data_IF_101487843509
#
_entry.id   IF_101487843509
#
_cell.length_a   1.000
_cell.length_b   1.000
_cell.length_c   1.000
_cell.angle_alpha   90.00
_cell.angle_beta   90.00
_cell.angle_gamma   90.00
#
_symmetry.space_group_name_H-M   'P 1'
#
loop_
_entity.id
_entity.type
_entity.pdbx_description
1 polymer ?
#
# COMPACT_ATOMS: atom_id res chain seq x y z
N UNK A 1 16.89 8.52 0.52
CA UNK A 1 15.81 7.46 0.75
C UNK A 1 16.53 6.50 1.08
N UNK A 2 16.27 5.77 2.11
CA UNK A 2 16.70 4.53 1.87
C UNK A 2 15.86 3.16 1.80
N UNK A 3 15.63 2.64 0.59
CA UNK A 3 14.94 1.57 -0.02
C UNK A 3 15.91 0.37 0.27
N UNK A 4 15.11 -0.57 1.02
CA UNK A 4 15.94 -1.56 1.19
C UNK A 4 16.06 -2.85 0.18
N UNK A 5 17.36 -3.74 -0.30
CA UNK A 5 16.73 -4.57 -0.54
C UNK A 5 15.80 -5.65 -1.00
N UNK A 6 15.25 -6.31 -1.17
CA UNK A 6 13.96 -7.18 -1.07
C UNK A 6 12.63 -6.11 -0.54
N UNK A 7 12.45 -5.00 -0.62
CA UNK A 7 11.60 -4.25 -0.17
C UNK A 7 10.30 -4.36 -1.04
N UNK A 8 8.79 -4.36 -0.79
CA UNK A 8 7.63 -3.96 -1.35
C UNK A 8 7.85 -2.26 -1.92
N UNK A 9 7.33 -2.16 -3.52
CA UNK A 9 7.37 -0.82 -3.82
C UNK A 9 6.24 -0.72 -4.62
N UNK A 10 5.68 0.43 -4.59
CA UNK A 10 4.93 0.71 -5.65
C UNK A 10 5.49 1.52 -7.30
N UNK A 11 5.46 0.70 -8.34
CA UNK A 11 5.55 1.02 -9.67
C UNK A 11 4.79 1.49 -10.68
N UNK A 12 4.20 2.47 -11.06
CA UNK A 12 3.21 2.72 -11.83
C UNK A 12 2.23 1.94 -11.69
N UNK A 13 1.23 2.49 -10.25
CA UNK A 13 0.15 1.39 -9.97
C UNK A 13 0.54 0.06 -9.44
N UNK A 14 1.33 -0.36 -9.76
CA UNK A 14 1.23 -2.18 -9.21
C UNK A 14 2.99 -2.18 -7.99
N UNK A 15 2.33 -3.78 -7.37
CA UNK A 15 3.67 -4.25 -6.75
C UNK A 15 5.25 -3.96 -7.69
N UNK A 16 5.28 -3.81 -6.97
CA UNK A 16 6.98 -4.55 -7.24
C UNK A 16 8.36 -4.37 -6.24
N UNK A 17 9.66 -6.03 -6.58
CA UNK A 17 10.13 -6.56 -5.44
C UNK A 17 11.65 -5.59 -5.81
N UNK A 18 11.99 -4.95 -4.98
CA UNK A 18 13.30 -4.53 -5.30
C UNK A 18 14.32 -5.49 -4.44
N UNK A 19 15.22 -5.61 -6.30
CA UNK A 19 15.86 -7.35 -6.10
C UNK A 19 17.16 -6.95 -6.46
N UNK A 20 17.92 -5.84 -6.33
CA UNK A 20 18.80 -4.52 -6.37
C UNK A 20 19.36 -3.85 -6.26
N UNK A 21 20.31 -3.16 -5.31
CA UNK A 21 20.56 -1.76 -4.90
C UNK A 21 21.60 -1.28 -5.99
N UNK A 22 21.89 0.02 -5.94
CA UNK A 22 22.94 0.69 -6.62
C UNK A 22 22.45 2.00 -6.92
N UNK A 23 23.12 2.72 -7.80
CA UNK A 23 23.03 4.17 -8.53
C UNK A 23 21.27 4.17 -8.41
N UNK A 24 20.62 2.99 -9.54
CA UNK A 24 19.48 2.92 -9.21
C UNK A 24 18.77 1.80 -8.88
N UNK A 25 17.77 1.55 -8.82
CA UNK A 25 16.89 0.08 -8.65
C UNK A 25 16.48 -0.79 -9.70
N UNK A 26 17.16 -1.82 -9.41
CA UNK A 26 16.77 -3.08 -10.22
C UNK A 26 15.32 -3.63 -9.40
N UNK A 27 14.20 -3.42 -10.12
CA UNK A 27 12.84 -4.18 -9.47
C UNK A 27 12.80 -5.23 -10.09
N UNK A 28 11.83 -6.11 -10.03
CA UNK A 28 10.72 -7.72 -10.29
C UNK A 28 9.65 -6.97 -10.24
N UNK A 29 8.83 -7.33 -11.62
CA UNK A 29 7.15 -6.81 -11.53
C UNK A 29 6.43 -7.84 -11.13
N UNK A 30 5.16 -7.78 -11.10
CA UNK A 30 4.01 -9.06 -11.06
C UNK A 30 4.88 -9.68 -12.07
N UNK A 31 4.38 -9.64 -13.07
CA UNK A 31 4.71 -10.36 -14.52
C UNK A 31 6.22 -10.84 -14.74
N UNK A 32 6.60 -11.28 -13.49
CA UNK A 32 8.49 -11.54 -14.12
C UNK A 32 9.56 -10.70 -14.80
N UNK A 33 9.24 -9.42 -15.35
CA UNK A 33 10.00 -8.69 -15.92
C UNK A 33 10.64 -7.80 -14.92
N UNK A 34 12.06 -7.64 -15.52
CA UNK A 34 12.68 -6.93 -14.59
C UNK A 34 13.16 -5.63 -15.18
N UNK A 35 12.83 -4.38 -14.06
CA UNK A 35 13.58 -2.82 -14.59
C UNK A 35 14.35 -2.28 -14.00
N UNK A 36 15.17 -1.52 -14.45
CA UNK A 36 15.91 -0.56 -13.83
C UNK A 36 15.66 0.73 -13.85
N UNK A 37 14.96 1.45 -12.45
CA UNK A 37 14.54 2.61 -12.12
C UNK A 37 15.51 3.18 -11.22
N UNK A 38 15.12 4.63 -10.94
CA UNK A 38 15.53 6.02 -9.83
C UNK A 38 14.61 5.74 -8.52
N UNK A 39 15.15 5.64 -7.40
CA UNK A 39 14.74 5.65 -6.46
C UNK A 39 13.26 6.55 -6.11
N UNK A 40 13.49 7.70 -6.71
CA UNK A 40 12.07 8.84 -7.05
C UNK A 40 10.77 7.88 -7.84
N UNK A 41 11.19 6.86 -8.65
CA UNK A 41 10.13 6.84 -9.63
C UNK A 41 9.53 5.63 -8.78
N UNK A 42 9.64 5.18 -7.42
CA UNK A 42 8.85 3.85 -6.88
C UNK A 42 8.33 4.81 -5.67
N UNK A 43 7.47 4.38 -4.72
CA UNK A 43 7.01 4.32 -3.42
C UNK A 43 7.01 3.29 -2.62
N UNK A 44 8.14 3.47 -1.93
CA UNK A 44 8.20 1.98 -0.70
C UNK A 44 6.58 1.99 0.75
N UNK A 45 6.02 0.68 -0.01
CA UNK A 45 5.17 0.61 0.53
C UNK A 45 5.26 -0.64 1.66
N UNK A 46 6.49 -1.34 1.96
CA UNK A 46 6.83 -2.18 3.14
C UNK A 46 8.84 -2.45 2.89
N UNK A 47 9.40 -2.26 3.99
CA UNK A 47 10.66 -2.52 3.85
C UNK A 47 11.18 -4.19 4.23
N UNK A 48 9.86 -5.19 3.73
CA UNK A 48 10.94 -6.59 3.72
C UNK A 48 10.70 -7.49 4.70
N UNK A 49 11.68 -8.48 4.48
CA UNK A 49 11.93 -9.16 2.89
C UNK A 49 10.73 -9.68 2.66
N UNK A 50 10.97 -9.27 0.90
CA UNK A 50 9.78 -10.00 0.50
C UNK A 50 10.68 -10.39 -0.79
N UNK A 51 10.15 -11.95 -0.62
CA UNK A 51 11.13 -13.35 -1.47
C UNK A 51 10.46 -13.03 -2.98
N UNK A 52 9.25 -12.93 -2.66
CA UNK A 52 8.24 -12.64 -4.13
C UNK A 52 6.90 -12.26 -4.22
N UNK A 53 6.61 -11.65 -5.33
CA UNK A 53 5.31 -11.02 -5.68
C UNK A 53 4.45 -11.89 -5.38
N UNK A 54 4.05 -13.11 -5.50
CA UNK A 54 3.70 -14.57 -5.56
C UNK A 54 3.00 -14.37 -4.13
N UNK A 55 3.27 -13.86 -2.95
CA UNK A 55 2.49 -13.59 -1.53
C UNK A 55 1.95 -12.83 -1.49
N UNK A 56 1.21 -11.95 -2.64
CA UNK A 56 0.74 -10.88 -1.93
C UNK A 56 -0.67 -11.17 -2.04
N UNK A 57 -1.25 -12.05 -1.63
CA UNK A 57 -2.92 -12.38 -1.11
C UNK A 57 -3.28 -11.28 -0.52
N UNK A 58 -4.73 -10.54 -0.89
CA UNK A 58 -5.29 -9.81 -0.32
C UNK A 58 -5.70 -10.51 1.25
N UNK A 59 -5.82 -10.05 2.33
CA UNK A 59 -6.34 -10.61 3.53
C UNK A 59 -7.70 -9.79 3.92
N UNK A 60 -8.01 -10.53 4.27
CA UNK A 60 -10.09 -10.40 4.75
C UNK A 60 -9.56 -9.04 6.21
N UNK A 61 -10.20 -8.01 6.48
CA UNK A 61 -9.91 -7.28 7.38
C UNK A 61 -10.83 -6.29 7.25
N UNK A 62 -11.08 -5.48 8.44
CA UNK A 62 -12.02 -4.72 8.91
C UNK A 62 -12.11 -3.17 7.83
N UNK A 63 -11.81 -3.18 7.05
CA UNK A 63 -12.11 -1.72 6.71
C UNK A 63 -13.02 -0.25 7.20
N UNK A 64 -14.16 -0.73 7.19
CA UNK A 64 -15.02 0.05 7.66
C UNK A 64 -14.64 0.33 9.08
N UNK A 65 -15.05 -0.39 10.01
CA UNK A 65 -14.32 -0.28 11.59
C UNK A 65 -13.02 0.84 11.49
N UNK A 66 -12.34 0.70 10.55
CA UNK A 66 -10.88 1.01 10.70
C UNK A 66 -11.23 2.25 10.35
N UNK A 67 -12.29 2.85 9.32
CA UNK A 67 -12.49 4.06 8.42
C UNK A 67 -13.36 4.88 9.75
N UNK A 68 -13.82 4.30 10.33
CA UNK A 68 -14.65 4.59 11.31
C UNK A 68 -14.20 5.48 12.25
N UNK A 69 -13.34 4.64 13.26
CA UNK A 69 -12.21 5.16 14.06
C UNK A 69 -11.62 5.64 13.59
N UNK A 70 -11.23 6.05 12.55
CA UNK A 70 -9.93 7.10 12.29
C UNK A 70 -10.82 8.09 11.73
N UNK A 71 -12.05 7.82 11.41
CA UNK A 71 -13.42 9.44 10.99
C UNK A 71 -12.56 10.54 10.83
N UNK A 72 -12.20 10.97 9.51
CA UNK A 72 -11.47 11.66 8.98
C UNK A 72 -10.13 12.40 9.08
N UNK A 73 -9.95 11.13 10.37
CA UNK A 73 -8.42 11.42 10.81
C UNK A 73 -7.16 10.87 9.38
N UNK A 74 -5.91 11.47 10.40
CA UNK A 74 -4.75 11.04 9.43
C UNK A 74 -3.80 9.79 10.33
N UNK A 75 -3.13 9.04 9.29
CA UNK A 75 -2.49 7.70 9.82
C UNK A 75 -1.25 7.11 8.74
N UNK A 76 -0.58 6.51 8.77
CA UNK A 76 0.30 5.83 8.41
C UNK A 76 -0.27 4.77 7.74
N UNK A 77 0.59 4.15 6.58
CA UNK A 77 0.56 2.96 5.90
C UNK A 77 0.43 1.31 6.81
N UNK A 78 1.84 1.49 7.78
CA UNK A 78 2.10 0.54 8.52
C UNK A 78 1.05 0.47 9.39
N UNK A 79 0.58 1.76 10.48
CA UNK A 79 -0.42 1.98 10.95
C UNK A 79 -2.16 1.37 10.40
N UNK A 80 -2.20 1.93 9.40
CA UNK A 80 -3.45 1.65 8.64
C UNK A 80 -3.43 0.05 8.25
N UNK A 81 -2.55 -1.17 8.28
CA UNK A 81 -2.66 -2.37 7.60
C UNK A 81 -2.47 -2.86 8.74
N UNK A 82 -2.15 -2.86 10.13
CA UNK A 82 -2.41 -3.34 11.64
C UNK A 82 -3.62 -3.04 12.58
N UNK A 83 -4.29 -1.38 11.63
CA UNK A 83 -5.29 -1.07 12.31
C UNK A 83 -6.54 -2.97 11.44
N UNK A 84 -6.15 -2.60 9.89
CA UNK A 84 -7.86 -3.20 9.63
C UNK A 84 -7.24 -4.39 9.29
N UNK A 85 -5.76 -5.26 9.21
CA UNK A 85 -5.54 -6.55 9.34
C UNK A 85 -4.70 -7.48 10.59
N UNK A 86 -4.45 -6.54 11.23
CA UNK A 86 -4.08 -7.11 12.83
C UNK A 86 -2.26 -7.07 12.32
N UNK A 87 -1.69 -6.42 11.39
CA UNK A 87 -0.58 -6.84 11.10
C UNK A 87 0.54 -6.11 9.99
N UNK A 88 1.29 -5.56 10.11
CA UNK A 88 2.40 -5.13 8.81
C UNK A 88 3.47 -6.27 8.25
N UNK A 89 2.77 -6.47 7.14
CA UNK A 89 3.16 -7.36 6.33
C UNK A 89 3.36 -6.66 4.96
N UNK A 90 4.22 -7.18 3.99
CA UNK A 90 3.95 -7.06 2.48
C UNK A 90 2.75 -6.89 1.91
N UNK A 91 1.88 -8.60 2.37
CA UNK A 91 0.95 -8.47 1.32
C UNK A 91 -0.24 -7.78 2.39
N UNK A 92 -0.13 -7.01 3.64
CA UNK A 92 -0.89 -6.10 4.24
C UNK A 92 -1.26 -4.94 3.84
N UNK A 93 0.51 -4.51 3.54
CA UNK A 93 0.68 -3.31 2.93
C UNK A 93 0.28 -2.78 1.68
N UNK A 94 0.36 -4.18 0.76
CA UNK A 94 -0.29 -3.49 -0.35
C UNK A 94 -1.80 -3.62 -0.76
N UNK A 95 -2.78 -4.36 0.49
CA UNK A 95 -3.68 -4.63 0.52
C UNK A 95 -4.67 -3.12 1.04
N UNK A 96 -3.57 -2.50 2.14
CA UNK A 96 -3.96 -1.38 2.72
C UNK A 96 -3.88 -0.04 1.23
N UNK A 97 -2.82 -0.35 0.72
CA UNK A 97 -2.67 0.87 -0.16
C UNK A 97 -3.33 0.65 -1.45
N UNK A 98 -4.08 -0.27 -1.83
CA UNK A 98 -5.29 -1.04 -2.62
C UNK A 98 -6.36 0.31 -2.47
N UNK A 99 -6.57 0.34 -1.21
CA UNK A 99 -7.85 1.19 -0.35
C UNK A 99 -7.74 2.49 -0.53
N UNK A 100 -6.21 2.97 -0.38
CA UNK A 100 -5.76 4.16 -0.39
C UNK A 100 -5.79 4.64 -2.04
N UNK A 101 -5.24 3.84 -3.26
CA UNK A 101 -6.09 4.15 -4.18
C UNK A 101 -7.16 3.70 -4.82
N UNK A 102 -7.37 3.32 -4.40
CA UNK A 102 -9.57 3.29 -4.83
C UNK A 102 -10.08 4.61 -4.40
N UNK A 103 -9.58 5.24 -2.82
CA UNK A 103 -9.95 6.51 -2.58
C UNK A 103 -11.58 6.24 -1.79
N UNK A 104 -12.15 5.08 -1.41
CA UNK A 104 -13.59 5.51 -1.25
C UNK A 104 -13.09 5.76 0.10
N UNK A 105 -12.23 4.90 0.99
CA UNK A 105 -12.55 4.87 2.39
C UNK A 105 -11.11 5.69 3.16
N UNK A 106 -10.00 5.53 2.35
CA UNK A 106 -8.94 6.40 2.20
C UNK A 106 -8.27 7.06 1.53
N UNK A 107 -7.27 7.61 1.46
CA UNK A 107 -6.76 8.85 0.37
C UNK A 107 -5.26 8.76 1.19
N UNK A 108 -4.38 9.58 -0.02
CA UNK A 108 -3.44 10.08 0.13
C UNK A 108 -2.19 9.05 -0.12
N UNK A 109 -1.16 9.30 0.86
CA UNK A 109 0.21 8.64 0.50
C UNK A 109 0.72 7.28 1.56
N UNK A 110 1.53 6.74 1.41
CA UNK A 110 1.92 5.66 2.37
C UNK A 110 2.34 6.61 4.04
N UNK A 111 3.38 7.82 3.59
CA UNK A 111 3.31 8.85 4.71
C UNK A 111 2.19 9.63 5.26
N UNK A 112 0.91 9.31 4.69
CA UNK A 112 0.26 10.45 5.20
C UNK A 112 -1.07 9.79 4.62
N UNK A 113 -1.81 8.49 5.21
CA UNK A 113 -3.14 8.45 4.88
C UNK A 113 -3.92 8.88 5.42
N UNK A 114 -5.02 9.67 5.05
CA UNK A 114 -6.11 10.48 5.49
C UNK A 114 -7.71 9.33 5.25
N UNK A 115 -8.29 9.30 6.24
CA UNK A 115 -9.49 8.54 6.15
C UNK A 115 -10.66 9.83 6.50
N UNK A 116 -11.49 9.14 5.30
CA UNK A 116 -12.96 10.03 4.74
C UNK A 116 -13.90 9.87 5.83
N UNK A 117 -14.03 11.14 6.43
CA UNK A 117 -15.40 10.61 6.94
C UNK A 117 -16.54 9.26 6.41
N UNK A 118 -17.07 9.11 7.52
CA UNK A 118 -17.99 7.69 7.56
C UNK A 118 -19.04 8.03 6.67
N UNK A 119 -19.70 9.22 6.95
CA UNK A 119 -20.69 10.15 6.09
C UNK A 119 -20.45 10.51 4.53
N UNK A 120 -19.80 10.83 4.37
CA UNK A 120 -18.73 11.12 2.45
C UNK A 120 -18.88 9.96 1.84
N UNK A 121 -18.20 8.10 2.81
CA UNK A 121 -18.01 7.56 2.07
C UNK A 121 -19.33 6.48 1.52
N UNK A 122 -20.34 6.79 3.11
CA UNK A 122 -21.66 6.14 2.65
C UNK A 122 -22.59 6.70 1.59
N UNK A 123 -22.39 8.25 1.47
CA UNK A 123 -23.39 8.75 0.27
C UNK A 123 -22.40 8.36 -1.23
N UNK A 124 -21.01 7.98 -1.24
CA UNK A 124 -20.61 7.90 -2.61
C UNK A 124 -20.61 6.29 -2.86
N UNK A 125 -21.06 5.47 -1.63
CA UNK A 125 -21.29 3.95 -2.43
C UNK A 125 -22.86 3.96 -2.79
N UNK A 126 -23.84 5.13 -2.12
CA UNK A 126 -25.31 4.96 -2.57
C UNK A 126 -25.00 5.30 -4.21
N UNK A 127 -23.84 6.22 -4.74
CA UNK A 127 -23.95 6.62 -5.50
C UNK A 127 -23.05 5.79 -6.72
N UNK A 128 -22.56 5.03 -6.33
CA UNK A 128 -21.76 3.60 -6.82
C UNK A 128 -22.58 2.66 -7.26
N UNK A 129 -23.53 2.31 -6.87
CA UNK A 129 -24.39 1.18 -6.30
C UNK A 129 -25.57 1.47 -7.33
#
# INVERSE_FOLDING_TARGET
MNIPQNSLVLYKNGPARVAALGDKLDIELEDGRSLRVRPKDVLLLHPGPLNSLRGLDVPVGEVEAACELLDGGQTTLPELAELIYGAYTPATAWAAWRLVDEGLYFQGTPEAVSARPLAEVERERAVRE
#
